data_IF_542972617358
#
_entry.id   IF_542972617358
#
_cell.length_a   1.000
_cell.length_b   1.000
_cell.length_c   1.000
_cell.angle_alpha   90.00
_cell.angle_beta   90.00
_cell.angle_gamma   90.00
#
_symmetry.space_group_name_H-M   'P 1'
#
loop_
_entity.id
_entity.type
_entity.pdbx_description
1 polymer ?
#
# COMPACT_ATOMS: atom_id res chain seq x y z
N UNK A 1 56.31 8.46 31.74
CA UNK A 1 55.71 9.12 31.16
C UNK A 1 54.53 7.94 29.68
N UNK A 2 55.16 6.36 29.96
CA UNK A 2 54.06 5.61 28.94
C UNK A 2 52.71 4.98 29.82
N UNK A 3 52.86 5.44 30.75
CA UNK A 3 51.93 5.12 31.64
C UNK A 3 51.01 6.11 31.62
N UNK A 4 51.22 7.08 31.32
CA UNK A 4 49.83 8.21 31.17
C UNK A 4 49.34 8.19 29.77
N UNK A 5 50.34 8.28 28.39
CA UNK A 5 49.83 7.87 27.21
C UNK A 5 49.08 6.76 27.03
N UNK A 6 49.02 5.77 28.15
CA UNK A 6 48.31 3.95 27.56
C UNK A 6 47.01 4.68 28.67
N UNK A 7 47.24 5.34 29.85
CA UNK A 7 45.38 5.70 30.27
C UNK A 7 44.63 6.80 29.35
N UNK A 8 44.90 7.70 28.62
CA UNK A 8 44.59 8.55 27.51
C UNK A 8 43.81 8.16 26.14
N UNK A 9 44.86 7.00 25.93
CA UNK A 9 44.56 6.19 24.39
C UNK A 9 43.35 4.89 25.01
N UNK A 10 43.44 4.49 25.77
CA UNK A 10 42.17 3.64 26.36
C UNK A 10 40.75 4.99 26.68
N UNK A 11 41.22 5.50 27.10
CA UNK A 11 39.79 6.51 27.44
C UNK A 11 39.18 6.93 26.18
N UNK A 12 40.07 7.16 25.30
CA UNK A 12 39.90 7.90 24.12
C UNK A 12 39.01 6.56 23.20
N UNK A 13 39.55 5.33 23.03
CA UNK A 13 39.35 4.02 22.49
C UNK A 13 37.70 3.69 23.35
N UNK A 14 37.54 4.04 24.50
CA UNK A 14 36.39 3.55 25.32
C UNK A 14 35.36 4.73 24.54
N UNK A 15 35.49 6.18 24.37
CA UNK A 15 35.10 7.13 24.03
C UNK A 15 34.34 6.94 22.97
N UNK A 16 35.14 6.53 21.99
CA UNK A 16 34.97 6.12 20.34
C UNK A 16 33.79 5.19 20.26
N UNK A 17 34.03 3.62 21.12
CA UNK A 17 33.16 2.56 21.10
C UNK A 17 31.96 3.31 21.77
N UNK A 18 31.67 4.20 22.54
CA UNK A 18 30.56 4.77 23.27
C UNK A 18 29.81 5.96 22.37
N UNK A 19 30.92 6.03 21.39
CA UNK A 19 30.34 7.60 20.11
C UNK A 19 29.60 6.30 18.97
N UNK A 20 30.51 5.33 18.94
CA UNK A 20 29.44 4.26 18.05
C UNK A 20 29.01 3.42 18.14
N UNK A 21 28.52 3.13 19.63
CA UNK A 21 27.98 2.42 20.51
C UNK A 21 25.87 2.97 20.06
N UNK A 22 26.39 4.50 20.46
CA UNK A 22 25.04 5.81 20.57
C UNK A 22 24.94 5.69 19.20
N UNK A 23 25.69 5.43 17.84
CA UNK A 23 25.38 6.07 16.44
C UNK A 23 24.32 4.67 16.19
N UNK A 24 24.74 3.52 16.17
CA UNK A 24 24.34 1.88 16.55
C UNK A 24 22.59 1.98 16.99
N UNK A 25 22.38 2.79 17.77
CA UNK A 25 21.25 2.58 18.70
C UNK A 25 20.06 3.40 18.34
N UNK A 26 20.45 4.40 17.18
CA UNK A 26 19.07 5.52 16.54
C UNK A 26 18.24 3.95 16.46
N UNK A 27 16.65 4.63 17.07
CA UNK A 27 15.92 3.68 17.30
C UNK A 27 14.96 4.03 15.53
N UNK A 28 14.74 2.71 15.02
CA UNK A 28 14.48 2.77 13.69
C UNK A 28 13.06 3.89 13.76
N UNK A 29 12.92 4.75 12.76
CA UNK A 29 12.63 6.33 12.62
C UNK A 29 11.42 6.17 11.38
N UNK A 30 10.02 5.63 12.42
CA UNK A 30 8.84 5.92 11.32
C UNK A 30 8.36 7.07 10.52
N UNK A 31 7.72 7.22 9.63
CA UNK A 31 7.35 9.00 8.99
C UNK A 31 6.02 8.77 10.01
N UNK A 32 6.16 10.26 10.30
CA UNK A 32 4.94 10.49 11.06
C UNK A 32 3.91 11.51 10.09
N UNK A 33 2.86 12.63 10.48
CA UNK A 33 2.10 13.64 10.13
C UNK A 33 2.42 14.67 11.10
N UNK A 34 3.05 15.93 10.80
CA UNK A 34 3.06 17.32 11.73
C UNK A 34 2.73 18.24 11.02
N UNK A 35 1.33 19.14 11.46
CA UNK A 35 1.33 20.25 10.31
C UNK A 35 0.81 20.58 8.81
N UNK A 36 -0.15 18.92 8.36
CA UNK A 36 -0.01 18.59 6.70
C UNK A 36 1.37 18.39 6.49
N UNK A 37 2.63 17.71 6.90
CA UNK A 37 3.62 17.18 6.35
C UNK A 37 3.89 15.57 6.77
N UNK A 38 4.57 15.16 5.94
CA UNK A 38 5.60 13.73 6.16
C UNK A 38 6.67 14.47 6.81
N UNK A 39 7.03 13.78 8.24
CA UNK A 39 7.63 13.75 9.39
C UNK A 39 9.08 12.61 8.63
N UNK A 40 10.12 12.86 8.53
CA UNK A 40 11.22 11.46 8.65
C UNK A 40 12.81 12.01 9.72
N UNK A 41 12.80 11.49 10.66
CA UNK A 41 13.81 11.82 11.45
C UNK A 41 13.81 12.92 12.13
N UNK A 42 12.83 13.76 12.16
CA UNK A 42 12.54 15.30 12.55
C UNK A 42 12.76 16.44 11.56
N UNK A 43 12.33 15.79 10.72
CA UNK A 43 12.50 16.52 9.35
C UNK A 43 11.55 16.27 8.56
N UNK A 44 11.07 17.50 7.41
CA UNK A 44 10.38 17.16 6.45
C UNK A 44 10.49 16.42 5.31
N UNK A 45 10.00 15.29 5.47
CA UNK A 45 9.94 14.21 4.30
C UNK A 45 9.04 14.32 2.92
N UNK A 46 9.96 14.68 1.67
CA UNK A 46 9.01 14.91 0.54
C UNK A 46 10.51 13.44 -0.47
N UNK A 47 9.36 12.84 -1.37
CA UNK A 47 9.40 11.75 -1.84
C UNK A 47 8.78 11.46 -3.61
N UNK A 48 9.58 11.20 -4.53
CA UNK A 48 9.10 10.30 -5.52
C UNK A 48 8.88 8.99 -5.68
N UNK A 49 7.71 8.49 -5.81
CA UNK A 49 7.54 6.91 -5.81
C UNK A 49 7.43 6.39 -7.28
N UNK A 50 6.95 5.42 -6.95
CA UNK A 50 6.22 4.69 -8.00
C UNK A 50 5.48 3.53 -8.01
N UNK A 51 4.86 3.25 -8.34
CA UNK A 51 3.60 1.46 -8.30
C UNK A 51 5.19 0.15 -9.20
N UNK A 52 5.52 -0.47 -7.99
CA UNK A 52 5.84 -1.30 -7.67
C UNK A 52 5.28 -3.10 -7.23
N UNK A 53 4.05 -3.13 -7.68
CA UNK A 53 3.17 -3.89 -7.04
C UNK A 53 3.52 -5.66 -7.19
N UNK A 54 4.44 -5.56 -7.87
CA UNK A 54 4.74 -7.14 -8.44
C UNK A 54 6.20 -7.43 -7.40
N UNK A 55 6.46 -6.48 -6.90
CA UNK A 55 7.91 -6.53 -5.67
C UNK A 55 7.79 -7.81 -5.15
N UNK A 56 7.25 -8.09 -4.17
CA UNK A 56 6.99 -9.43 -3.61
C UNK A 56 6.85 -10.79 -4.23
N UNK A 57 6.42 -11.07 -5.65
CA UNK A 57 6.11 -11.80 -6.81
C UNK A 57 8.37 -12.00 -6.81
N UNK A 58 8.79 -11.15 -7.55
CA UNK A 58 10.35 -10.68 -7.88
C UNK A 58 11.19 -11.60 -6.89
N UNK A 59 10.81 -10.83 -5.58
CA UNK A 59 11.90 -11.69 -4.39
C UNK A 59 11.06 -13.08 -4.00
N UNK A 60 10.45 -13.78 -4.61
CA UNK A 60 10.27 -14.77 -4.18
C UNK A 60 11.13 -15.95 -4.68
N UNK A 61 11.16 -17.27 -4.36
CA UNK A 61 11.96 -17.98 -5.02
C UNK A 61 10.22 -19.45 -6.28
N UNK A 62 9.51 -18.41 -6.12
CA UNK A 62 7.74 -19.02 -6.65
C UNK A 62 7.94 -18.65 -8.71
N UNK A 63 6.77 -18.84 -9.04
CA UNK A 63 6.54 -18.22 -10.02
C UNK A 63 6.45 -16.70 -10.32
N UNK A 64 7.15 -16.54 -11.50
CA UNK A 64 7.43 -14.84 -11.55
C UNK A 64 8.66 -14.37 -10.97
N UNK A 65 9.38 -15.20 -9.57
CA UNK A 65 10.52 -15.21 -8.96
C UNK A 65 11.58 -14.31 -10.19
N UNK A 66 12.38 -13.20 -9.75
CA UNK A 66 13.43 -12.97 -10.41
C UNK A 66 14.32 -11.96 -9.37
N UNK A 67 15.35 -12.52 -8.26
CA UNK A 67 16.46 -12.04 -7.73
C UNK A 67 17.15 -11.00 -8.32
N UNK A 68 17.78 -11.51 -9.79
CA UNK A 68 18.37 -10.75 -10.34
C UNK A 68 18.22 -9.70 -10.44
N UNK A 69 16.80 -9.63 -11.49
CA UNK A 69 15.82 -8.66 -11.75
C UNK A 69 15.65 -7.85 -10.51
N UNK A 70 15.00 -8.05 -9.81
CA UNK A 70 14.28 -7.21 -8.54
C UNK A 70 16.13 -6.43 -7.57
N UNK A 71 16.73 -6.97 -7.66
CA UNK A 71 18.25 -6.07 -7.12
C UNK A 71 18.81 -4.75 -8.45
N UNK A 72 18.41 -5.52 -9.43
CA UNK A 72 18.78 -4.44 -10.77
C UNK A 72 17.48 -3.26 -10.46
N UNK A 73 16.88 -3.47 -10.38
CA UNK A 73 15.22 -2.68 -10.89
C UNK A 73 15.53 -1.88 -8.80
N UNK A 74 15.90 -2.60 -7.83
CA UNK A 74 15.48 -1.34 -6.61
C UNK A 74 17.25 -0.67 -6.92
N UNK A 75 18.36 -0.92 -7.24
CA UNK A 75 19.30 -0.54 -7.50
C UNK A 75 19.28 0.82 -8.55
N UNK A 76 18.87 0.81 -9.43
CA UNK A 76 18.73 1.38 -10.19
C UNK A 76 17.35 2.75 -10.27
N UNK A 77 16.54 2.24 -8.89
CA UNK A 77 15.40 3.37 -8.28
C UNK A 77 15.96 4.14 -7.76
N UNK A 78 16.39 3.80 -6.89
CA UNK A 78 17.36 4.23 -5.64
C UNK A 78 18.55 4.93 -6.28
N UNK A 79 19.17 5.11 -7.13
CA UNK A 79 20.08 5.99 -7.99
C UNK A 79 19.31 7.00 -8.58
N UNK A 80 18.29 7.03 -8.98
CA UNK A 80 17.50 8.11 -9.57
C UNK A 80 17.06 8.85 -8.38
N UNK A 81 16.93 7.98 -6.99
CA UNK A 81 16.19 9.11 -5.67
C UNK A 81 14.48 8.87 -6.00
N UNK A 82 14.32 7.32 -6.46
CA UNK A 82 12.78 7.30 -6.70
C UNK A 82 13.02 6.03 -5.00
N UNK A 83 12.83 5.89 -4.20
CA UNK A 83 12.78 5.53 -2.50
C UNK A 83 11.58 5.32 -2.54
N UNK A 84 10.27 5.29 -2.94
CA UNK A 84 9.42 4.72 -2.15
C UNK A 84 8.08 4.25 -3.20
N UNK A 85 7.96 2.77 -2.59
CA UNK A 85 7.36 2.12 -3.87
C UNK A 85 6.08 1.44 -3.39
N UNK A 86 4.97 1.61 -4.05
CA UNK A 86 3.46 1.02 -3.91
C UNK A 86 3.39 -0.21 -4.32
N UNK A 87 3.13 -0.93 -3.15
CA UNK A 87 3.27 -2.50 -3.20
C UNK A 87 1.84 -3.41 -3.08
N UNK A 88 1.84 -3.92 -3.61
CA UNK A 88 0.58 -4.79 -3.69
C UNK A 88 0.45 -5.98 -2.51
N UNK A 89 0.15 -6.21 -1.47
CA UNK A 89 0.23 -7.08 -0.69
C UNK A 89 -0.95 -7.73 -0.42
N UNK A 90 -2.03 -7.77 -1.70
CA UNK A 90 -3.34 -8.43 -1.39
C UNK A 90 -3.24 -9.44 -2.84
N UNK A 91 -4.13 -9.68 -3.57
CA UNK A 91 -3.86 -10.97 -4.92
C UNK A 91 -4.78 -11.84 -4.44
N UNK A 92 -6.11 -12.20 -4.77
CA UNK A 92 -7.19 -12.94 -4.05
C UNK A 92 -7.36 -14.08 -4.85
N UNK A 93 -7.97 -14.86 -4.70
CA UNK A 93 -8.79 -16.04 -5.74
C UNK A 93 -7.64 -17.46 -6.43
N UNK A 94 -7.78 -18.11 -7.08
CA UNK A 94 -7.47 -19.31 -7.84
C UNK A 94 -6.33 -18.51 -9.02
N UNK A 95 -5.27 -19.15 -8.85
CA UNK A 95 -4.78 -18.71 -10.58
C UNK A 95 -5.85 -19.06 -11.51
N UNK A 96 -4.92 -18.58 -12.50
CA UNK A 96 -5.69 -19.04 -13.87
C UNK A 96 -6.89 -18.25 -14.28
N UNK A 97 -7.16 -17.14 -13.63
CA UNK A 97 -8.86 -16.22 -13.87
C UNK A 97 -8.01 -14.89 -14.78
N UNK A 98 -8.58 -15.16 -15.78
CA UNK A 98 -8.18 -13.88 -17.45
C UNK A 98 -8.02 -12.91 -16.11
N UNK A 99 -6.90 -11.80 -16.65
CA UNK A 99 -6.79 -10.52 -16.40
C UNK A 99 -6.38 -10.45 -14.91
N UNK A 100 -6.33 -11.31 -13.92
CA UNK A 100 -5.75 -11.25 -12.70
C UNK A 100 -4.09 -11.64 -12.43
N UNK A 101 -3.55 -10.79 -11.67
CA UNK A 101 -2.43 -10.79 -11.06
C UNK A 101 -2.06 -12.22 -11.08
N UNK A 102 -1.10 -13.07 -11.15
CA UNK A 102 -0.54 -14.26 -10.68
C UNK A 102 0.73 -13.99 -10.29
N UNK A 103 1.72 -14.97 -9.45
CA UNK A 103 0.72 -16.00 -8.58
C UNK A 103 -0.06 -15.02 -7.65
N UNK A 104 -0.93 -15.44 -7.16
CA UNK A 104 -1.72 -15.13 -6.37
C UNK A 104 -1.72 -15.51 -4.71
N UNK A 105 -1.45 -14.30 -4.04
CA UNK A 105 -1.42 -14.34 -2.33
C UNK A 105 -2.57 -15.44 -1.78
N UNK A 106 -3.55 -15.42 -1.51
CA UNK A 106 -4.39 -15.43 -1.30
C UNK A 106 -5.31 -16.76 -1.85
N UNK A 107 -4.74 -17.71 -1.84
CA UNK A 107 -5.65 -18.70 -3.04
C UNK A 107 -7.24 -19.28 -2.18
N UNK A 108 -7.63 -19.04 -1.15
CA UNK A 108 -8.64 -19.47 -0.82
C UNK A 108 -9.02 -18.74 0.84
N UNK A 109 -10.24 -18.35 1.36
CA UNK A 109 -10.01 -17.70 2.49
C UNK A 109 -8.75 -18.34 3.76
N UNK A 110 -8.08 -17.23 4.33
CA UNK A 110 -6.64 -17.97 5.06
C UNK A 110 -5.90 -18.84 4.61
N UNK A 111 -6.11 -19.10 3.13
CA UNK A 111 -5.16 -19.82 2.69
C UNK A 111 -3.91 -19.16 1.48
N UNK A 112 -2.96 -19.08 2.66
CA UNK A 112 -1.89 -18.12 1.35
C UNK A 112 -0.78 -19.08 0.88
N UNK A 113 0.00 -18.05 -0.31
CA UNK A 113 0.96 -18.85 -0.40
C UNK A 113 1.96 -18.61 -0.35
N UNK A 114 2.63 -19.13 1.22
CA UNK A 114 3.86 -18.83 1.30
C UNK A 114 5.43 -18.54 0.66
N UNK A 115 5.56 -18.82 -0.60
CA UNK A 115 6.36 -18.27 -1.09
C UNK A 115 6.38 -17.02 -1.63
N UNK A 116 4.99 -16.58 -2.10
CA UNK A 116 5.17 -15.09 -1.64
C UNK A 116 4.86 -14.48 -0.23
N UNK A 117 4.80 -14.78 0.42
CA UNK A 117 4.73 -14.40 2.17
C UNK A 117 6.22 -14.35 2.43
N UNK A 118 6.97 -15.33 1.84
CA UNK A 118 8.26 -15.05 2.09
C UNK A 118 8.66 -13.74 1.34
N UNK A 119 8.79 -13.63 -0.28
CA UNK A 119 9.26 -12.87 -0.59
C UNK A 119 8.53 -11.41 -0.59
N UNK A 120 7.23 -11.22 0.24
CA UNK A 120 7.02 -9.80 0.75
C UNK A 120 8.26 -9.73 1.95
N UNK A 121 8.68 -10.80 2.88
CA UNK A 121 9.45 -10.71 3.71
C UNK A 121 11.04 -9.78 3.22
N UNK A 122 11.79 -10.87 1.92
CA UNK A 122 12.46 -10.23 1.35
C UNK A 122 12.83 -9.16 1.05
N UNK A 123 11.62 -8.90 0.08
CA UNK A 123 11.41 -7.58 -0.48
C UNK A 123 11.66 -6.55 0.58
N UNK A 124 10.99 -6.43 1.63
CA UNK A 124 10.60 -5.47 2.78
C UNK A 124 12.18 -5.23 3.33
N UNK A 125 13.46 -6.52 3.74
CA UNK A 125 14.30 -6.29 4.17
C UNK A 125 15.39 -5.96 2.78
N UNK A 126 14.90 -5.80 1.53
CA UNK A 126 15.69 -5.31 0.48
C UNK A 126 15.84 -3.77 0.94
N UNK A 127 14.42 -3.31 0.94
CA UNK A 127 14.26 -1.93 1.08
C UNK A 127 15.19 -1.36 2.02
N UNK A 128 15.09 -2.09 3.34
CA UNK A 128 15.60 -1.74 4.63
C UNK A 128 16.88 -1.32 4.20
N UNK A 129 17.73 -2.81 3.47
CA UNK A 129 19.20 -2.01 3.27
C UNK A 129 19.44 -1.08 2.46
N UNK A 130 18.29 -0.47 1.72
CA UNK A 130 18.77 0.84 0.93
C UNK A 130 18.10 2.20 0.99
N UNK A 131 17.45 1.97 2.60
CA UNK A 131 16.85 3.29 3.20
C UNK A 131 15.37 3.88 2.32
N UNK A 132 15.32 2.53 1.76
CA UNK A 132 14.07 2.88 0.82
C UNK A 132 12.50 2.37 1.83
N UNK A 133 11.42 2.84 1.26
CA UNK A 133 10.00 2.71 1.82
C UNK A 133 9.23 1.63 1.33
N UNK A 134 8.42 1.61 1.60
CA UNK A 134 7.18 0.56 0.65
C UNK A 134 5.28 1.36 1.33
N UNK A 135 4.61 1.73 0.36
CA UNK A 135 3.05 1.50 0.52
C UNK A 135 2.88 0.55 0.62
N UNK A 136 2.38 -0.49 1.46
CA UNK A 136 1.63 -1.95 1.17
C UNK A 136 -0.19 -1.46 1.11
N UNK A 137 -0.58 -2.27 -0.32
CA UNK A 137 -1.83 -2.10 -0.58
C UNK A 137 -2.84 -2.97 -0.33
N UNK A 138 -3.96 -3.57 0.56
CA UNK A 138 -4.43 -4.96 0.75
C UNK A 138 -5.62 -5.16 0.57
N UNK A 139 -6.15 -4.28 -0.53
CA UNK A 139 -7.57 -5.01 -1.22
C UNK A 139 -7.26 -3.87 -2.33
N UNK A 140 -8.54 -4.50 -3.05
CA UNK A 140 -8.52 -3.72 -4.60
C UNK A 140 -10.37 -3.59 -4.78
N UNK A 141 -10.67 -2.36 -5.53
CA UNK A 141 -11.92 -2.76 -5.62
C UNK A 141 -11.94 -2.75 -7.00
N UNK A 142 -11.11 -2.93 -8.10
CA UNK A 142 -10.96 -3.51 -9.60
C UNK A 142 -10.47 -5.33 -9.18
N UNK A 143 -10.97 -6.03 -10.36
CA UNK A 143 -10.66 -7.38 -10.45
C UNK A 143 -9.30 -7.77 -10.41
N UNK A 144 -8.22 -6.81 -10.92
CA UNK A 144 -7.62 -7.10 -11.49
C UNK A 144 -6.32 -8.06 -10.71
N UNK A 145 -6.66 -7.79 -9.38
CA UNK A 145 -5.87 -8.53 -8.14
C UNK A 145 -6.92 -9.17 -7.33
N UNK A 146 -8.69 -9.84 -7.86
CA UNK A 146 -9.52 -10.00 -7.26
C UNK A 146 -10.31 -9.35 -6.07
N UNK A 147 -9.61 -8.66 -5.22
CA UNK A 147 -10.37 -7.80 -4.56
C UNK A 147 -11.79 -7.81 -3.80
N UNK A 148 -12.75 -6.46 -3.88
CA UNK A 148 -14.28 -6.98 -3.51
C UNK A 148 -14.62 -8.14 -4.11
N UNK A 149 -14.81 -8.45 -5.82
CA UNK A 149 -15.12 -9.46 -6.15
C UNK A 149 -15.07 -10.76 -5.59
N UNK A 150 -14.09 -11.13 -5.78
CA UNK A 150 -12.73 -12.14 -4.75
C UNK A 150 -13.88 -12.52 -3.39
N UNK A 151 -13.44 -11.50 -2.95
CA UNK A 151 -14.40 -11.23 -1.19
C UNK A 151 -15.95 -11.60 -1.21
N UNK A 152 -16.69 -11.11 -2.67
CA UNK A 152 -17.77 -11.39 -2.77
C UNK A 152 -18.60 -13.05 -3.16
N UNK A 153 -17.11 -13.58 -4.00
CA UNK A 153 -17.37 -14.40 -4.07
C UNK A 153 -17.53 -15.57 -3.62
N UNK A 154 -16.48 -15.34 -2.59
CA UNK A 154 -16.25 -16.53 -1.28
C UNK A 154 -17.60 -16.47 -0.16
N UNK A 155 -17.60 -15.06 -0.46
CA UNK A 155 -19.44 -15.11 0.82
C UNK A 155 -20.68 -16.08 0.18
N UNK A 156 -20.61 -15.57 -1.01
CA UNK A 156 -22.02 -16.01 -1.87
C UNK A 156 -21.96 -17.28 -2.84
N UNK A 157 -20.79 -17.35 -3.23
CA UNK A 157 -20.54 -18.29 -4.39
C UNK A 157 -20.84 -17.83 -5.30
N UNK A 158 -21.35 -16.87 -5.74
CA UNK A 158 -21.45 -16.01 -6.98
C UNK A 158 -20.32 -15.46 -7.72
N UNK A 159 -20.38 -16.05 -8.66
CA UNK A 159 -18.92 -15.48 -9.67
C UNK A 159 -18.41 -14.29 -9.72
N UNK A 160 -17.60 -13.37 -9.53
CA UNK A 160 -17.05 -12.22 -9.59
C UNK A 160 -16.89 -12.07 -11.37
N UNK A 161 -17.71 -10.69 -11.81
CA UNK A 161 -18.11 -10.60 -12.89
C UNK A 161 -16.85 -9.96 -13.52
N UNK A 162 -15.69 -10.09 -14.71
CA UNK A 162 -14.71 -9.61 -15.51
C UNK A 162 -14.70 -8.41 -15.97
N UNK A 163 -14.41 -6.77 -15.86
CA UNK A 163 -15.06 -5.75 -16.86
C UNK A 163 -14.50 -5.85 -18.08
N UNK A 164 -13.64 -6.73 -18.83
CA UNK A 164 -13.41 -6.91 -20.32
C UNK A 164 -14.01 -7.90 -20.58
N UNK A 165 -14.72 -8.42 -19.99
CA UNK A 165 -15.31 -9.81 -20.47
C UNK A 165 -17.26 -9.13 -20.49
N UNK A 166 -17.19 -8.74 -19.11
CA UNK A 166 -18.78 -8.12 -18.96
C UNK A 166 -19.41 -7.05 -18.66
N UNK A 167 -18.19 -5.87 -19.04
CA UNK A 167 -18.53 -4.71 -19.17
C UNK A 167 -18.01 -4.03 -17.84
N UNK A 168 -17.88 -2.78 -17.56
CA UNK A 168 -17.43 -2.07 -16.78
C UNK A 168 -18.56 -1.82 -15.44
N UNK A 169 -19.49 -1.59 -16.38
CA UNK A 169 -21.17 -1.35 -15.61
C UNK A 169 -21.52 -2.17 -14.71
N UNK A 170 -21.86 -3.55 -15.44
CA UNK A 170 -22.32 -4.85 -14.46
C UNK A 170 -21.43 -4.90 -13.29
N UNK A 171 -20.42 -4.95 -13.73
CA UNK A 171 -19.19 -5.39 -12.86
C UNK A 171 -19.54 -4.42 -11.35
N UNK A 172 -19.04 -2.96 -12.08
CA UNK A 172 -19.19 -1.87 -10.67
C UNK A 172 -20.87 -2.18 -9.69
N UNK A 173 -21.63 -2.54 -10.52
CA UNK A 173 -23.43 -2.83 -9.87
C UNK A 173 -22.72 -3.77 -8.83
N UNK A 174 -22.18 -4.82 -9.51
CA UNK A 174 -21.93 -5.91 -8.30
C UNK A 174 -20.89 -6.13 -7.54
N UNK A 175 -19.71 -4.91 -7.64
CA UNK A 175 -18.78 -4.43 -6.25
C UNK A 175 -19.57 -3.45 -5.98
N UNK A 176 -20.70 -3.03 -5.93
CA UNK A 176 -21.48 -2.56 -4.52
C UNK A 176 -21.81 -2.83 -3.16
N UNK A 177 -21.97 -4.21 -3.82
CA UNK A 177 -22.35 -5.32 -2.49
C UNK A 177 -21.58 -5.67 -1.42
N UNK A 178 -20.41 -5.16 -1.76
CA UNK A 178 -18.94 -5.42 -0.57
C UNK A 178 -19.39 -4.33 0.45
N UNK A 179 -20.11 -3.24 -0.04
CA UNK A 179 -19.88 -1.89 1.11
C UNK A 179 -21.32 -2.38 2.31
N UNK A 180 -21.97 -3.41 2.12
CA UNK A 180 -23.12 -4.42 2.86
C UNK A 180 -22.81 -5.65 3.07
N UNK A 181 -22.16 -6.48 2.90
CA UNK A 181 -21.93 -7.31 2.72
C UNK A 181 -20.62 -7.53 4.16
N UNK A 182 -21.30 -8.13 5.34
CA UNK A 182 -20.27 -8.48 6.47
C UNK A 182 -19.66 -9.63 6.20
N UNK A 183 -20.01 -10.51 6.08
CA UNK A 183 -19.50 -11.82 5.66
C UNK A 183 -18.30 -11.50 4.57
N UNK A 184 -18.20 -10.28 3.66
CA UNK A 184 -17.24 -10.55 2.71
C UNK A 184 -16.12 -9.93 3.20
N UNK A 185 -16.46 -8.26 4.25
CA UNK A 185 -15.72 -7.66 4.85
C UNK A 185 -15.21 -8.67 5.95
N UNK A 186 -15.47 -9.56 6.45
CA UNK A 186 -14.94 -10.10 7.63
C UNK A 186 -14.05 -11.31 7.11
N UNK A 187 -13.95 -11.75 5.83
CA UNK A 187 -13.15 -12.26 5.23
C UNK A 187 -12.17 -11.33 4.65
N UNK A 188 -11.80 -10.21 4.27
CA UNK A 188 -10.98 -9.29 4.19
C UNK A 188 -10.03 -8.54 5.51
N UNK A 189 -11.09 -8.12 6.60
CA UNK A 189 -10.57 -8.13 7.50
C UNK A 189 -9.76 -9.53 8.71
N UNK A 190 -10.01 -10.44 8.00
CA UNK A 190 -9.06 -11.48 8.42
C UNK A 190 -7.67 -11.63 7.62
N UNK A 191 -7.85 -11.59 6.39
CA UNK A 191 -6.52 -11.39 5.29
C UNK A 191 -5.76 -9.74 6.02
N UNK A 192 -6.10 -8.68 6.34
CA UNK A 192 -5.70 -7.71 6.57
C UNK A 192 -4.67 -7.99 8.18
N UNK A 193 -5.94 -8.62 9.17
CA UNK A 193 -5.09 -9.12 10.23
C UNK A 193 -3.81 -10.11 10.22
N UNK A 194 -3.91 -10.72 9.41
CA UNK A 194 -2.58 -11.51 8.96
C UNK A 194 -1.51 -10.94 8.51
N UNK A 195 -1.95 -10.26 7.83
CA UNK A 195 -0.55 -9.35 6.86
C UNK A 195 -0.03 -8.29 7.82
N UNK A 196 -1.14 -7.45 8.20
CA UNK A 196 -0.13 -5.91 9.15
C UNK A 196 0.25 -7.04 10.61
N UNK A 197 -0.69 -7.90 11.07
CA UNK A 197 0.06 -8.81 12.29
C UNK A 197 1.59 -9.55 11.68
N UNK A 198 1.97 -10.04 11.03
CA UNK A 198 2.76 -10.89 10.29
C UNK A 198 4.25 -10.34 11.16
N UNK A 199 5.20 -11.28 11.32
CA UNK A 199 6.93 -10.94 11.57
C UNK A 199 7.77 -11.35 9.64
N UNK A 200 8.60 -10.81 9.91
CA UNK A 200 9.55 -11.14 8.89
C UNK A 200 10.24 -12.06 9.27
N UNK A 201 10.05 -13.22 8.22
CA UNK A 201 10.73 -14.50 8.31
C UNK A 201 12.51 -14.30 8.28
N UNK A 202 12.81 -13.26 7.63
CA UNK A 202 14.33 -12.98 6.80
C UNK A 202 14.73 -12.03 8.20
N UNK A 203 14.03 -10.63 8.45
CA UNK A 203 14.58 -10.30 9.37
C UNK A 203 14.66 -10.49 11.14
N UNK A 204 13.10 -11.58 11.25
CA UNK A 204 12.56 -11.40 12.67
C UNK A 204 11.99 -10.22 13.09
N UNK A 205 11.68 -9.24 12.83
CA UNK A 205 10.83 -8.06 13.05
C UNK A 205 9.68 -8.34 13.03
N UNK A 206 8.45 -8.00 13.93
CA UNK A 206 7.26 -8.03 13.41
C UNK A 206 6.86 -6.70 12.48
N UNK A 207 6.50 -6.72 11.48
CA UNK A 207 5.81 -5.28 10.57
C UNK A 207 5.68 -4.11 11.06
N UNK A 208 4.90 -4.13 12.18
CA UNK A 208 4.65 -2.62 12.67
C UNK A 208 5.88 -2.14 13.85
N UNK A 209 7.05 -3.37 13.38
CA UNK A 209 8.49 -2.27 13.85
C UNK A 209 9.43 -2.44 12.50
N UNK A 210 8.79 -2.36 11.38
CA UNK A 210 9.98 -2.30 9.98
C UNK A 210 9.97 -1.16 9.27
N UNK A 211 10.85 -0.33 9.69
CA UNK A 211 10.77 1.40 9.13
C UNK A 211 10.59 1.18 7.60
N UNK A 212 11.00 -0.17 6.43
CA UNK A 212 10.76 -0.07 5.36
C UNK A 212 9.55 0.04 5.13
N UNK A 213 8.67 -0.20 5.70
CA UNK A 213 7.25 -0.06 5.65
C UNK A 213 6.67 1.82 6.24
N UNK A 214 6.33 2.53 5.00
CA UNK A 214 5.61 3.78 5.09
C UNK A 214 4.33 3.67 5.65
N UNK A 215 3.28 3.18 5.07
CA UNK A 215 1.98 3.31 5.35
C UNK A 215 1.11 1.89 4.85
N UNK A 216 0.49 1.74 5.31
CA UNK A 216 -0.81 0.85 5.30
C UNK A 216 -1.72 1.44 4.37
N UNK A 217 -2.28 1.25 2.93
CA UNK A 217 -3.23 1.13 2.62
C UNK A 217 -4.12 -0.09 2.32
N UNK A 218 -6.11 0.90 2.74
CA UNK A 218 -6.16 0.06 3.03
C UNK A 218 -6.99 -0.92 1.79
N UNK A 219 -7.31 -0.17 0.65
CA UNK A 219 -7.34 -0.49 -0.60
C UNK A 219 -6.40 0.34 -1.96
N UNK A 220 -6.51 -0.41 -3.23
CA UNK A 220 -6.06 0.17 -4.12
C UNK A 220 -7.90 0.79 -4.93
N UNK A 221 -7.66 2.08 -4.58
CA UNK A 221 -9.17 3.04 -5.42
C UNK A 221 -10.38 2.39 -4.55
N UNK A 222 -10.46 2.25 -3.63
CA UNK A 222 -11.85 1.96 -2.72
C UNK A 222 -12.92 2.73 -3.30
N UNK A 223 -14.16 2.15 -3.71
CA UNK A 223 -14.95 3.04 -4.15
C UNK A 223 -16.27 2.18 -3.83
N UNK A 224 -17.51 3.19 -3.48
CA UNK A 224 -18.84 2.61 -3.24
C UNK A 224 -19.57 2.69 -4.35
N UNK A 225 -19.37 2.74 -5.61
CA UNK A 225 -19.92 3.05 -6.83
C UNK A 225 -21.60 2.33 -6.69
N UNK A 226 -22.09 3.44 -6.05
CA UNK A 226 -23.05 4.27 -5.71
C UNK A 226 -23.56 5.50 -5.07
N UNK A 227 -24.81 5.88 -5.35
CA UNK A 227 -25.21 7.17 -4.79
C UNK A 227 -26.03 7.02 -3.90
N UNK A 228 -26.20 5.62 -3.51
CA UNK A 228 -27.66 5.29 -2.33
C UNK A 228 -26.80 5.56 -0.60
N UNK A 229 -27.37 5.78 -0.23
CA UNK A 229 -26.67 6.84 0.95
C UNK A 229 -26.75 5.37 1.97
N UNK A 230 -27.53 4.04 1.83
CA UNK A 230 -27.11 3.04 3.28
C UNK A 230 -25.59 2.65 2.19
N UNK A 231 -24.99 2.22 0.88
CA UNK A 231 -24.35 1.90 0.25
C UNK A 231 -23.06 2.98 1.02
N UNK A 232 -23.23 4.04 0.54
CA UNK A 232 -22.06 4.90 1.22
C UNK A 232 -21.84 4.64 2.46
N UNK A 233 -22.84 4.31 3.79
CA UNK A 233 -22.89 4.24 5.31
C UNK A 233 -21.99 2.78 5.33
N UNK A 234 -22.10 2.13 4.34
CA UNK A 234 -21.87 1.01 4.32
C UNK A 234 -20.10 0.71 4.61
N UNK A 235 -19.77 2.05 3.12
CA UNK A 235 -18.50 2.05 2.81
C UNK A 235 -17.90 2.97 3.80
N UNK A 236 -18.08 3.79 4.44
CA UNK A 236 -17.06 4.23 5.73
C UNK A 236 -17.52 3.34 6.97
N UNK A 237 -18.35 2.71 6.98
CA UNK A 237 -18.30 1.56 8.06
C UNK A 237 -17.00 0.67 8.20
N UNK A 238 -16.92 0.05 7.11
CA UNK A 238 -16.23 -0.75 6.95
C UNK A 238 -14.23 -0.46 6.94
N UNK A 239 -14.42 1.21 5.57
CA UNK A 239 -13.28 1.49 5.96
C UNK A 239 -12.86 1.88 7.10
N UNK A 240 -13.72 2.53 8.45
CA UNK A 240 -13.25 2.63 9.79
C UNK A 240 -13.20 1.46 10.36
N UNK A 241 -13.62 0.35 10.21
CA UNK A 241 -13.32 -0.71 10.81
C UNK A 241 -12.03 -0.92 10.65
N UNK A 242 -11.44 -1.41 9.33
CA UNK A 242 -10.68 -1.72 8.44
C UNK A 242 -8.74 -0.55 9.45
N UNK A 243 -9.40 0.54 9.16
CA UNK A 243 -8.55 1.53 9.94
C UNK A 243 -8.13 1.43 11.60
N UNK A 244 -9.45 1.30 11.93
CA UNK A 244 -9.13 0.73 13.51
C UNK A 244 -8.42 -0.49 13.31
N UNK A 245 -8.55 -1.65 12.93
CA UNK A 245 -7.51 -2.79 13.17
C UNK A 245 -6.74 -2.50 13.02
N UNK A 246 -6.43 -1.82 11.85
CA UNK A 246 -4.61 -1.51 11.27
C UNK A 246 -4.19 -0.84 12.66
N UNK A 247 -4.69 0.13 13.13
CA UNK A 247 -4.02 0.85 14.26
C UNK A 247 -4.00 0.33 15.61
N UNK A 248 -5.21 -0.73 15.80
CA UNK A 248 -4.59 -1.84 16.93
C UNK A 248 -3.44 -2.94 17.02
N UNK A 249 -3.29 -3.30 15.88
CA UNK A 249 -1.75 -4.01 15.35
C UNK A 249 -1.20 -3.15 15.49
N UNK A 250 -0.68 -2.37 14.74
CA UNK A 250 0.26 -1.32 14.29
C UNK A 250 -0.05 0.11 14.25
N UNK A 251 0.53 0.26 15.70
CA UNK A 251 0.58 2.11 16.42
C UNK A 251 1.18 2.79 15.48
N UNK A 252 2.74 2.50 14.79
CA UNK A 252 3.55 3.23 14.57
C UNK A 252 3.42 3.36 12.98
N UNK A 253 2.83 2.61 11.82
CA UNK A 253 2.60 3.54 10.69
C UNK A 253 1.43 4.21 10.19
N UNK A 254 1.95 4.77 9.38
CA UNK A 254 0.69 5.60 8.77
C UNK A 254 -0.50 5.04 7.82
N UNK A 255 -1.68 5.69 7.94
CA UNK A 255 -2.92 4.66 7.56
C UNK A 255 -3.28 5.48 6.44
N UNK A 256 -3.57 5.32 5.22
CA UNK A 256 -4.37 5.52 4.33
C UNK A 256 -5.22 5.04 3.66
N UNK A 257 -6.91 5.66 3.18
CA UNK A 257 -7.32 4.71 2.24
C UNK A 257 -7.14 4.40 1.01
N UNK A 258 -6.15 4.87 0.30
CA UNK A 258 -6.07 4.68 -0.99
C UNK A 258 -6.80 5.19 -2.05
N UNK A 259 -7.68 5.93 -1.74
CA UNK A 259 -9.37 6.21 -2.46
C UNK A 259 -8.35 7.15 -3.75
N UNK A 260 -9.13 7.16 -4.51
CA UNK A 260 -8.74 8.55 -6.03
C UNK A 260 -8.90 9.89 -5.66
N UNK A 261 -9.43 10.59 -4.64
CA UNK A 261 -10.44 11.34 -4.32
C UNK A 261 -11.55 11.68 -4.98
N UNK A 262 -11.88 12.95 -5.66
CA UNK A 262 -13.14 13.03 -5.85
C UNK A 262 -13.71 12.07 -6.60
N UNK A 263 -13.22 11.43 -8.07
CA UNK A 263 -13.05 10.67 -8.57
C UNK A 263 -13.76 9.04 -7.76
N UNK A 264 -12.96 8.72 -6.94
CA UNK A 264 -13.10 7.47 -5.83
C UNK A 264 -14.27 7.57 -5.25
N UNK A 265 -14.72 8.62 -4.84
CA UNK A 265 -16.14 9.54 -4.59
C UNK A 265 -17.11 9.73 -5.03
N UNK A 266 -17.63 9.03 -6.38
CA UNK A 266 -18.83 9.29 -6.81
C UNK A 266 -19.09 10.79 -7.44
N UNK A 267 -17.72 11.65 -7.77
CA UNK A 267 -17.78 12.95 -8.13
C UNK A 267 -19.06 13.82 -6.67
N UNK A 268 -18.44 13.55 -5.68
CA UNK A 268 -19.23 13.89 -4.05
C UNK A 268 -18.24 14.34 -3.37
N UNK A 269 -17.91 15.63 -2.90
CA UNK A 269 -17.07 16.31 -2.41
C UNK A 269 -17.40 15.71 -0.48
N UNK A 270 -18.51 15.85 -0.40
CA UNK A 270 -19.00 15.22 1.29
C UNK A 270 -18.10 13.60 0.83
N UNK A 271 -18.69 13.22 0.38
CA UNK A 271 -17.94 11.60 0.76
C UNK A 271 -16.93 11.88 0.92
N UNK A 272 -16.04 12.69 -0.35
CA UNK A 272 -14.35 12.94 0.24
C UNK A 272 -13.71 13.17 1.31
N UNK A 273 -14.80 14.35 2.08
CA UNK A 273 -14.35 14.43 3.05
C UNK A 273 -14.74 13.25 4.34
N UNK A 274 -15.85 12.76 4.06
CA UNK A 274 -16.14 11.72 4.93
C UNK A 274 -15.26 10.26 5.22
N UNK A 275 -14.65 9.95 3.85
CA UNK A 275 -13.69 9.30 3.94
C UNK A 275 -12.27 9.66 4.11
N UNK A 276 -11.81 10.94 4.01
CA UNK A 276 -10.76 11.10 4.57
C UNK A 276 -11.00 12.09 6.58
N UNK A 277 -12.17 11.75 6.76
CA UNK A 277 -12.48 11.79 8.38
C UNK A 277 -12.35 10.66 9.18
N UNK A 278 -12.14 9.83 8.33
CA UNK A 278 -12.24 8.37 9.05
C UNK A 278 -11.13 8.39 10.34
N UNK A 279 -11.45 8.39 11.41
CA UNK A 279 -10.40 8.52 12.20
C UNK A 279 -9.31 6.80 12.45
N UNK A 280 -7.57 7.50 12.23
CA UNK A 280 -6.98 6.61 11.99
C UNK A 280 -6.27 6.59 10.42
N UNK A 281 -6.71 7.44 9.67
CA UNK A 281 -6.57 8.09 8.74
C UNK A 281 -5.78 8.88 8.88
N UNK A 282 -4.52 9.12 8.15
CA UNK A 282 -3.37 10.00 8.40
C UNK A 282 -2.95 11.05 7.57
N UNK A 283 -3.14 10.33 6.29
CA UNK A 283 -3.24 11.15 4.93
C UNK A 283 -4.30 10.96 3.52
N UNK A 284 -4.61 11.85 2.89
CA UNK A 284 -5.54 11.45 1.78
C UNK A 284 -4.35 11.04 0.65
N UNK A 285 -4.66 10.35 -0.20
CA UNK A 285 -4.43 10.10 -1.68
C UNK A 285 -5.24 10.69 -2.74
N UNK A 286 -4.90 11.24 -3.84
CA UNK A 286 -5.33 11.06 -5.06
C UNK A 286 -4.97 10.35 -6.51
N UNK A 287 -5.88 9.90 -7.02
CA UNK A 287 -5.51 9.50 -8.80
C UNK A 287 -5.63 10.71 -9.43
N UNK A 288 -5.30 10.16 -10.91
CA UNK A 288 -5.58 10.96 -12.04
C UNK A 288 -4.99 10.22 -13.06
N UNK A 289 -6.09 10.15 -13.38
CA UNK A 289 -6.06 9.27 -15.01
C UNK A 289 -7.01 10.16 -16.48
N UNK A 290 -6.02 11.14 -16.63
CA UNK A 290 -6.47 11.95 -17.77
C UNK A 290 -7.15 11.31 -18.82
N UNK A 291 -6.03 9.97 -19.46
CA UNK A 291 -6.77 9.50 -20.30
C UNK A 291 -7.92 8.76 -20.29
N UNK A 292 -7.68 7.74 -19.17
CA UNK A 292 -9.09 7.18 -18.90
C UNK A 292 -10.24 7.66 -18.69
N UNK A 293 -9.80 8.82 -18.39
CA UNK A 293 -11.46 9.60 -17.53
C UNK A 293 -11.93 10.68 -19.05
N UNK A 294 -11.06 9.97 -20.31
CA UNK A 294 -11.69 11.23 -21.41
C UNK A 294 -11.00 12.77 -21.63
N UNK A 295 -10.14 12.82 -20.49
CA UNK A 295 -9.62 14.38 -20.50
C UNK A 295 -8.82 14.72 -21.77
N UNK A 296 -7.73 13.63 -22.33
CA UNK A 296 -7.11 13.21 -23.28
C UNK A 296 -7.50 12.56 -23.98
N UNK A 297 -7.10 12.53 -25.78
CA UNK A 297 -7.65 11.29 -26.36
C UNK A 297 -6.62 10.95 -26.93
N UNK A 298 -5.80 9.97 -27.51
CA UNK A 298 -4.86 9.25 -28.06
C UNK A 298 -4.10 10.44 -29.18
N UNK A 299 -5.14 11.08 -29.93
CA UNK A 299 -4.85 11.81 -31.09
C UNK A 299 -4.91 13.83 -30.58
N UNK A 300 -4.65 13.48 -29.44
CA UNK A 300 -4.99 14.77 -28.95
C UNK A 300 -3.40 15.88 -29.25
N UNK A 301 -4.10 17.28 -29.62
CA UNK A 301 -3.18 17.98 -29.95
C UNK A 301 -2.75 19.22 -28.79
N UNK A 302 -1.59 20.02 -29.25
CA UNK A 302 -1.15 20.19 -27.45
C UNK A 302 -1.98 21.13 -26.57
N UNK A 303 -2.88 21.45 -27.73
CA UNK A 303 -3.96 22.40 -26.43
C UNK A 303 -5.07 21.51 -25.91
N UNK A 304 -5.11 20.11 -26.30
CA UNK A 304 -6.05 19.40 -25.24
C UNK A 304 -5.13 18.82 -24.14
N UNK A 305 -3.79 18.78 -24.51
CA UNK A 305 -3.05 18.70 -23.28
C UNK A 305 -2.49 19.35 -22.39
N UNK A 306 -3.08 20.74 -22.69
CA UNK A 306 -2.91 22.05 -21.53
C UNK A 306 -4.19 22.18 -20.76
N UNK A 307 -5.47 21.85 -21.80
CA UNK A 307 -6.63 21.63 -21.05
C UNK A 307 -6.80 20.90 -19.97
N UNK A 308 -6.44 19.30 -20.16
CA UNK A 308 -6.12 18.30 -19.65
C UNK A 308 -5.40 18.72 -17.81
N UNK A 309 -4.28 19.40 -18.19
CA UNK A 309 -2.90 19.78 -17.63
C UNK A 309 -4.07 20.97 -16.16
N UNK A 310 -4.75 21.67 -17.18
CA UNK A 310 -5.49 22.90 -16.30
C UNK A 310 -6.55 22.07 -15.44
N UNK A 311 -6.99 20.88 -16.07
CA UNK A 311 -8.27 20.33 -15.26
C UNK A 311 -7.28 19.37 -13.81
N UNK A 312 -6.27 18.89 -14.39
CA UNK A 312 -5.02 18.10 -13.28
C UNK A 312 -5.21 18.83 -12.02
N UNK A 313 -4.74 19.89 -12.49
CA UNK A 313 -4.31 21.07 -11.28
C UNK A 313 -5.22 21.73 -10.48
N UNK A 314 -6.62 21.80 -11.43
CA UNK A 314 -7.78 21.97 -10.53
C UNK A 314 -8.27 20.62 -10.03
N UNK A 315 -8.29 19.76 -10.22
CA UNK A 315 -8.59 18.47 -9.33
C UNK A 315 -7.29 18.01 -8.11
N UNK A 316 -6.15 19.10 -8.17
CA UNK A 316 -5.07 18.64 -7.24
C UNK A 316 -5.84 19.34 -5.73
N UNK A 317 -6.16 20.83 -6.23
CA UNK A 317 -6.57 22.14 -5.51
C UNK A 317 -8.08 22.02 -4.88
#
# INVERSE_FOLDING_TARGET
MANIMNKTLKTALLVCALLLAAACSRKPSFVSVSDGQFIRNGRPYTYIGTNFWYGPILASDGQGGDWHRLMQELDTLHALGIDNLRVLVGGDGPDGVFSRVEPTLQKAPGVYNDTLLVGLDRFLAELGRRDMQAVLFLNNSWEWSGGYGQYLEWATGEKTLIPLVDGYRPFMQQMRAFQTSREAQELFFNHLKTIVGRTNTVTGKAYKDEPAIFSWQIGNEPRCFSDDPEVRDGFIAWMTEAARLIKEIDPNHLVSTGNEGFKGCEDDMELVERVNAIPGIDYMTIHIWPFNWGWVRPDALREDLDAAMDRTSRYIL
#
